data_IF_703194900078
#
_entry.id   IF_703194900078
#
_cell.length_a   1.000
_cell.length_b   1.000
_cell.length_c   1.000
_cell.angle_alpha   90.00
_cell.angle_beta   90.00
_cell.angle_gamma   90.00
#
_symmetry.space_group_name_H-M   'P 1'
#
loop_
_entity.id
_entity.type
_entity.pdbx_description
1 polymer ?
#
# COMPACT_ATOMS: atom_id res chain seq x y z
N UNK A 1 -11.62 9.74 -18.73
CA UNK A 1 -10.76 9.26 -18.39
C UNK A 1 -9.91 7.92 -19.31
N UNK A 2 -9.01 8.06 -19.46
CA UNK A 2 -8.25 7.05 -20.16
C UNK A 2 -7.78 5.97 -18.96
N UNK A 3 -7.75 4.76 -18.96
CA UNK A 3 -6.90 4.19 -18.49
C UNK A 3 -5.27 4.35 -18.86
N UNK A 4 -4.31 4.05 -17.67
CA UNK A 4 -2.53 4.10 -18.08
C UNK A 4 -2.69 2.78 -18.83
N UNK A 5 -3.57 1.72 -19.05
CA UNK A 5 -2.95 0.77 -19.68
C UNK A 5 -4.23 0.50 -20.55
N UNK A 6 -3.77 -0.05 -21.62
CA UNK A 6 -4.45 -0.48 -22.80
C UNK A 6 -4.93 -1.85 -23.19
N UNK A 7 -4.42 -2.95 -21.74
CA UNK A 7 -4.74 -4.58 -21.67
C UNK A 7 -4.81 -4.39 -19.93
N UNK A 8 -5.08 -5.44 -19.42
CA UNK A 8 -5.17 -5.76 -17.99
C UNK A 8 -5.75 -4.60 -17.17
N UNK A 9 -4.54 -4.56 -16.04
CA UNK A 9 -5.18 -3.65 -14.66
C UNK A 9 -4.27 -2.56 -14.79
N UNK A 10 -4.47 -0.76 -14.70
CA UNK A 10 -4.24 0.15 -15.20
C UNK A 10 -4.35 1.07 -14.12
N UNK A 11 -3.79 2.27 -14.09
CA UNK A 11 -4.42 3.58 -13.37
C UNK A 11 -5.04 4.60 -14.20
N UNK A 12 -5.90 5.37 -13.54
CA UNK A 12 -6.58 6.80 -14.11
C UNK A 12 -6.49 7.20 -13.33
N UNK A 13 -5.77 9.06 -13.16
CA UNK A 13 -5.76 9.99 -12.31
C UNK A 13 -6.75 10.95 -12.55
N UNK A 14 -6.94 12.04 -11.47
CA UNK A 14 -6.83 13.45 -11.57
C UNK A 14 -6.16 14.31 -10.90
N UNK A 15 -6.06 15.37 -11.57
CA UNK A 15 -5.02 16.71 -10.47
C UNK A 15 -5.74 17.75 -10.62
N UNK A 16 -5.66 18.65 -9.60
CA UNK A 16 -6.08 19.89 -9.61
C UNK A 16 -4.62 21.17 -8.97
N UNK A 17 -4.62 21.77 -9.48
CA UNK A 17 -3.85 22.88 -9.29
C UNK A 17 -4.40 23.85 -8.36
N UNK A 18 -3.60 24.69 -7.66
CA UNK A 18 -3.47 25.22 -6.43
C UNK A 18 -3.57 26.73 -7.93
N UNK A 19 -4.24 27.33 -7.82
CA UNK A 19 -4.36 28.82 -8.68
C UNK A 19 -3.81 29.90 -8.16
N UNK A 20 -4.00 30.03 -6.98
CA UNK A 20 -3.80 31.21 -6.10
C UNK A 20 -3.05 30.84 -4.42
N UNK A 21 -1.85 30.89 -4.56
CA UNK A 21 -1.42 30.54 -2.86
C UNK A 21 -1.98 31.46 -1.90
N UNK A 22 -1.95 31.37 -0.82
CA UNK A 22 -2.30 32.22 0.37
C UNK A 22 -1.40 33.15 0.49
N UNK A 23 -1.72 34.61 0.66
CA UNK A 23 -0.83 35.50 0.96
C UNK A 23 -1.38 36.40 2.05
N UNK A 24 -0.23 37.14 2.68
CA UNK A 24 -1.09 38.28 3.98
C UNK A 24 -1.65 37.17 5.05
N UNK A 25 -1.21 35.91 5.53
CA UNK A 25 -2.03 35.44 6.70
C UNK A 25 -3.04 34.69 5.97
N UNK A 26 -3.45 34.64 5.01
CA UNK A 26 -4.67 34.05 4.38
C UNK A 26 -4.03 32.37 4.89
N UNK A 27 -5.41 31.61 4.49
CA UNK A 27 -5.56 30.04 5.30
C UNK A 27 -4.88 29.30 3.90
N UNK A 28 -3.78 28.50 4.02
CA UNK A 28 -3.42 27.44 2.97
C UNK A 28 -4.98 26.44 2.33
N UNK A 29 -4.61 26.29 1.12
CA UNK A 29 -5.84 25.43 0.67
C UNK A 29 -5.36 24.21 0.93
N UNK A 30 -6.73 23.58 1.54
CA UNK A 30 -6.29 22.14 1.95
C UNK A 30 -6.68 21.08 1.41
N UNK A 31 -5.97 20.07 1.00
CA UNK A 31 -6.38 18.69 0.50
C UNK A 31 -6.01 18.00 -0.45
N UNK A 32 -6.28 16.92 -1.02
CA UNK A 32 -5.51 16.48 -2.04
C UNK A 32 -5.39 17.42 -3.18
N UNK A 33 -4.59 17.06 -4.01
CA UNK A 33 -4.06 17.84 -5.33
C UNK A 33 -4.24 16.95 -6.58
N UNK A 34 -3.90 15.39 -5.86
CA UNK A 34 -3.59 14.24 -7.11
C UNK A 34 -4.44 13.00 -6.50
N UNK A 35 -5.25 12.34 -7.66
CA UNK A 35 -5.81 11.04 -7.00
C UNK A 35 -5.49 10.18 -7.79
N UNK A 36 -5.25 9.28 -7.92
CA UNK A 36 -5.21 7.63 -9.05
C UNK A 36 -6.30 6.86 -8.36
N UNK A 37 -6.79 5.99 -9.33
CA UNK A 37 -7.85 5.48 -9.17
C UNK A 37 -7.44 3.84 -10.35
N UNK A 38 -7.40 2.85 -9.65
CA UNK A 38 -7.42 1.20 -10.42
C UNK A 38 -8.45 1.73 -11.48
N UNK A 39 -7.97 1.17 -12.87
CA UNK A 39 -9.05 0.88 -14.27
C UNK A 39 -8.12 -0.33 -14.48
N UNK A 40 -9.50 -0.82 -15.51
CA UNK A 40 -9.28 -1.91 -16.10
C UNK A 40 -8.78 -1.45 -17.93
N UNK A 41 -8.22 -1.65 -18.91
CA UNK A 41 -7.54 -1.27 -19.83
C UNK A 41 -8.09 -2.38 -20.40
N UNK A 42 -8.81 -3.50 -20.71
CA UNK A 42 -9.22 -4.20 -21.73
C UNK A 42 -9.49 -5.42 -21.03
N UNK A 43 -9.07 -6.37 -22.08
CA UNK A 43 -8.91 -7.63 -21.99
C UNK A 43 -7.78 -8.32 -20.97
N UNK A 44 -7.55 -9.39 -20.85
CA UNK A 44 -6.06 -9.45 -19.85
C UNK A 44 -4.80 -9.24 -21.05
N UNK A 45 -3.81 -9.19 -20.36
CA UNK A 45 -2.34 -8.70 -21.48
C UNK A 45 -2.21 -9.95 -21.79
N UNK A 46 -1.69 -9.81 -23.32
CA UNK A 46 -1.12 -11.57 -23.56
C UNK A 46 0.09 -11.91 -22.91
N UNK A 47 0.45 -12.98 -22.29
CA UNK A 47 1.86 -13.44 -22.07
C UNK A 47 2.92 -13.46 -22.81
N UNK A 48 3.61 -12.30 -23.13
CA UNK A 48 5.23 -12.57 -23.74
C UNK A 48 6.05 -13.05 -23.25
N UNK A 49 7.14 -13.12 -23.84
CA UNK A 49 8.58 -13.67 -23.14
C UNK A 49 8.90 -12.25 -22.01
N UNK A 50 8.57 -10.89 -22.45
CA UNK A 50 9.13 -9.65 -21.79
C UNK A 50 8.05 -9.56 -20.57
N UNK A 51 6.76 -10.64 -20.53
CA UNK A 51 6.30 -10.50 -18.77
C UNK A 51 6.97 -10.24 -17.80
N UNK A 52 6.60 -9.56 -16.92
CA UNK A 52 7.22 -9.43 -15.83
C UNK A 52 6.51 -9.46 -14.76
N UNK A 53 6.48 -10.76 -13.83
CA UNK A 53 5.91 -11.01 -12.54
C UNK A 53 5.72 -9.70 -11.75
N UNK A 54 4.99 -9.81 -10.52
CA UNK A 54 4.71 -8.79 -9.84
C UNK A 54 5.95 -9.04 -8.46
N UNK A 55 6.35 -8.67 -8.22
CA UNK A 55 7.66 -8.49 -7.06
C UNK A 55 7.54 -7.71 -5.66
N UNK A 56 7.71 -8.61 -4.58
CA UNK A 56 7.43 -7.87 -3.08
C UNK A 56 8.91 -7.30 -2.77
N UNK A 57 9.10 -5.79 -2.37
CA UNK A 57 10.41 -5.70 -2.19
C UNK A 57 9.99 -6.10 -0.13
N UNK A 58 11.59 -5.78 -0.03
CA UNK A 58 11.44 -6.05 1.71
C UNK A 58 10.26 -5.77 2.40
N UNK A 59 10.50 -6.25 3.40
CA UNK A 59 9.71 -6.13 4.69
C UNK A 59 10.33 -4.45 5.45
N UNK A 60 9.18 -3.83 6.10
CA UNK A 60 9.13 -2.95 6.70
C UNK A 60 9.67 -3.48 8.31
N UNK A 61 9.80 -2.57 9.21
CA UNK A 61 9.93 -2.45 10.14
C UNK A 61 8.99 -3.06 10.75
N UNK A 62 8.92 -3.62 11.98
CA UNK A 62 7.35 -4.32 12.96
C UNK A 62 7.00 -3.07 13.24
N UNK A 63 6.05 -3.04 13.23
CA UNK A 63 5.15 -1.29 14.33
C UNK A 63 4.97 -1.67 15.61
N UNK A 64 4.65 -0.88 16.15
CA UNK A 64 4.11 -0.98 17.61
C UNK A 64 3.10 -2.14 17.58
N UNK A 65 3.41 -2.56 19.15
CA UNK A 65 2.24 -3.17 19.91
C UNK A 65 1.25 -3.21 19.97
N UNK A 66 -0.09 -3.31 19.74
CA UNK A 66 -1.32 -2.89 19.73
C UNK A 66 -1.38 -2.43 21.57
N UNK A 67 -1.14 -3.85 22.25
CA UNK A 67 -1.34 -3.94 23.17
C UNK A 67 -0.08 -5.28 23.82
N UNK A 68 0.07 -4.89 25.27
CA UNK A 68 1.24 -6.04 25.50
C UNK A 68 0.39 -7.61 25.65
N UNK A 69 1.70 -8.22 25.06
CA UNK A 69 1.10 -9.63 24.75
C UNK A 69 0.44 -9.71 23.42
N UNK A 70 -0.65 -8.61 23.09
CA UNK A 70 -1.15 -8.49 21.73
C UNK A 70 -0.31 -8.99 20.36
N UNK A 71 -0.69 -7.93 19.44
CA UNK A 71 -0.50 -8.32 18.11
C UNK A 71 0.42 -6.86 17.58
N UNK A 72 1.14 -7.04 16.48
CA UNK A 72 1.92 -6.07 16.30
C UNK A 72 1.83 -6.23 14.16
N UNK A 73 2.31 -5.29 13.05
CA UNK A 73 1.62 -5.65 12.14
C UNK A 73 3.00 -5.29 11.49
N UNK A 74 3.32 -5.50 10.38
CA UNK A 74 4.67 -5.26 9.50
C UNK A 74 4.05 -5.03 7.94
N UNK A 75 4.29 -4.25 7.23
CA UNK A 75 3.65 -3.67 5.69
C UNK A 75 5.22 -4.05 4.94
N UNK A 76 5.02 -4.88 3.63
CA UNK A 76 5.92 -4.22 2.42
C UNK A 76 5.16 -3.86 1.16
N UNK A 77 6.28 -3.06 0.41
CA UNK A 77 5.38 -2.73 -0.95
C UNK A 77 5.94 -3.37 -2.13
N UNK A 78 5.21 -3.32 -3.45
CA UNK A 78 5.53 -3.78 -4.78
C UNK A 78 6.73 -2.99 -4.76
N UNK A 79 7.68 -4.39 -5.37
CA UNK A 79 8.92 -2.96 -5.88
C UNK A 79 8.96 -3.04 -7.55
N UNK A 80 8.52 -4.89 -7.76
CA UNK A 80 7.82 -4.62 -9.22
C UNK A 80 6.30 -4.83 -9.81
N UNK A 81 5.62 -4.00 -10.45
CA UNK A 81 4.59 -3.92 -10.58
C UNK A 81 4.33 -5.12 -12.13
N UNK A 82 3.72 -6.16 -12.23
CA UNK A 82 3.90 -6.61 -13.00
C UNK A 82 3.48 -6.04 -14.57
N UNK A 83 3.79 -6.40 -15.64
CA UNK A 83 3.78 -6.07 -16.78
C UNK A 83 3.82 -7.16 -17.72
N UNK A 84 3.45 -6.81 -18.86
CA UNK A 84 2.85 -7.41 -20.40
C UNK A 84 2.53 -9.10 -19.56
N UNK A 85 1.24 -9.34 -18.95
CA UNK A 85 0.50 -10.21 -18.35
C UNK A 85 0.92 -11.23 -17.60
N UNK A 86 2.24 -10.84 -16.85
CA UNK A 86 2.50 -11.05 -15.60
C UNK A 86 1.84 -11.34 -14.47
N UNK A 87 1.85 -12.70 -13.55
CA UNK A 87 1.58 -12.71 -12.29
C UNK A 87 1.17 -11.45 -11.22
N UNK A 88 0.15 -11.20 -10.95
CA UNK A 88 -0.38 -10.12 -10.12
C UNK A 88 0.33 -10.20 -8.85
N UNK A 89 0.65 -9.69 -7.51
CA UNK A 89 0.50 -9.97 -6.40
C UNK A 89 -0.41 -9.97 -5.33
N UNK A 90 -1.01 -11.11 -4.85
CA UNK A 90 -2.09 -10.77 -3.72
C UNK A 90 -1.72 -9.88 -3.24
N UNK A 91 -2.78 -8.45 -2.70
CA UNK A 91 -3.06 -8.01 -1.93
C UNK A 91 -2.58 -8.30 -0.45
N UNK A 92 -3.40 -9.58 0.01
CA UNK A 92 -3.13 -10.06 1.46
C UNK A 92 -1.68 -10.65 1.81
N UNK A 93 -1.18 -10.85 0.81
CA UNK A 93 0.50 -10.91 0.64
C UNK A 93 1.60 -9.42 1.31
N UNK A 94 0.47 -8.57 1.34
CA UNK A 94 0.98 -6.90 1.67
C UNK A 94 1.40 -6.84 3.09
N UNK A 95 0.39 -7.42 4.24
CA UNK A 95 0.29 -7.13 5.54
C UNK A 95 1.18 -8.60 6.68
N UNK A 96 1.70 -8.37 7.31
CA UNK A 96 1.87 -9.62 8.35
C UNK A 96 2.07 -9.00 9.68
N UNK A 97 0.96 -9.67 9.90
CA UNK A 97 0.81 -9.67 11.65
C UNK A 97 1.51 -10.78 12.43
N UNK A 98 2.25 -10.43 13.58
CA UNK A 98 3.00 -11.15 14.54
C UNK A 98 2.90 -10.72 15.58
N UNK A 99 3.36 -11.71 16.72
CA UNK A 99 3.12 -11.18 18.37
C UNK A 99 3.81 -10.79 18.49
N UNK A 100 3.26 -9.55 19.81
CA UNK A 100 3.99 -8.77 20.46
C UNK A 100 4.90 -9.18 21.47
N UNK A 101 6.25 -9.14 21.31
CA UNK A 101 7.38 -9.15 22.38
C UNK A 101 7.17 -8.86 23.49
N UNK A 102 6.39 -7.22 23.72
CA UNK A 102 6.36 -6.68 25.37
C UNK A 102 5.43 -7.63 26.32
N UNK A 103 5.59 -7.74 26.85
CA UNK A 103 4.91 -8.74 28.21
C UNK A 103 4.81 -7.49 29.06
N UNK A 104 4.04 -7.21 29.94
CA UNK A 104 3.97 -5.77 30.74
C UNK A 104 3.16 -6.35 32.13
N UNK A 105 2.84 -7.47 32.11
CA UNK A 105 2.40 -8.42 33.66
C UNK A 105 2.90 -9.52 33.58
N UNK A 106 3.96 -9.88 34.53
CA UNK A 106 4.20 -11.14 35.21
C UNK A 106 3.16 -11.28 35.91
N UNK A 107 2.47 -12.42 35.48
CA UNK A 107 1.37 -12.32 36.95
C UNK A 107 2.12 -12.89 38.27
N UNK A 108 2.35 -12.30 38.73
CA UNK A 108 2.68 -12.56 40.66
C UNK A 108 1.14 -13.23 40.94
N UNK A 109 1.27 -14.44 40.88
CA UNK A 109 0.16 -15.35 41.78
C UNK A 109 0.95 -15.31 42.90
N UNK A 110 -0.08 -15.19 44.03
CA UNK A 110 0.14 -15.61 45.40
C UNK A 110 0.03 -16.98 45.58
N UNK A 111 0.43 -18.27 45.52
CA UNK A 111 -0.09 -19.32 46.07
C UNK A 111 0.44 -19.57 47.70
N UNK A 112 -0.84 -19.99 48.34
CA UNK A 112 -0.92 -20.34 50.14
C UNK A 112 -0.41 -21.49 50.16
#
# INVERSE_FOLDING_TARGET
NSCSASCGTGQTGRSRAILVHSKNGGRPCTGVLSMAMKCEGGKSCPVSDSSKPCIWGDWGEWGACERCGGERKRYRHIEQMPENGGAQCHPEASEEIGRCPRQCHDHYVCEW
#
